data_IF_035427725056
#
_entry.id   IF_035427725056
#
_cell.length_a   1.000
_cell.length_b   1.000
_cell.length_c   1.000
_cell.angle_alpha   90.00
_cell.angle_beta   90.00
_cell.angle_gamma   90.00
#
_symmetry.space_group_name_H-M   'P 1'
#
loop_
_entity.id
_entity.type
_entity.pdbx_description
1 polymer ?
#
# COMPACT_ATOMS: atom_id res chain seq x y z
N UNK A 1 -1.03 3.62 -5.18
CA UNK A 1 0.06 4.81 -5.94
C UNK A 1 -0.58 5.27 -7.08
N UNK A 2 -0.39 6.91 -7.31
CA UNK A 2 -0.53 7.47 -8.50
C UNK A 2 0.74 8.15 -8.95
N UNK A 3 1.84 8.06 -8.40
CA UNK A 3 3.06 8.86 -8.91
C UNK A 3 2.78 8.51 -10.31
N UNK A 4 4.13 9.48 -10.74
CA UNK A 4 4.72 9.54 -12.43
C UNK A 4 5.37 8.18 -12.64
N UNK A 5 6.47 7.45 -11.82
CA UNK A 5 6.78 6.03 -11.87
C UNK A 5 5.55 5.05 -12.23
N UNK A 6 4.16 5.17 -11.96
CA UNK A 6 3.40 4.36 -11.92
C UNK A 6 2.80 4.33 -13.21
N UNK A 7 3.11 5.60 -13.76
CA UNK A 7 2.24 5.87 -15.05
C UNK A 7 3.03 4.95 -16.08
N UNK A 8 3.39 4.13 -15.77
CA UNK A 8 4.26 3.35 -17.08
C UNK A 8 3.36 1.99 -17.49
N UNK A 9 3.38 1.56 -19.12
CA UNK A 9 3.03 0.64 -19.65
C UNK A 9 3.06 -0.41 -18.69
N UNK A 10 2.50 -1.40 -18.19
CA UNK A 10 2.53 -2.88 -18.40
C UNK A 10 3.45 -3.80 -18.84
N UNK A 11 3.56 -3.35 -19.90
CA UNK A 11 4.27 -4.23 -21.10
C UNK A 11 4.30 -3.49 -22.43
N UNK A 12 5.35 -3.55 -23.35
CA UNK A 12 5.44 -2.35 -24.31
C UNK A 12 4.15 -2.55 -25.36
N UNK A 13 3.47 -3.70 -25.56
CA UNK A 13 2.29 -3.35 -26.29
C UNK A 13 0.70 -3.23 -25.49
N UNK A 14 0.66 -3.19 -24.13
CA UNK A 14 -0.19 -2.64 -23.27
C UNK A 14 -0.03 -1.34 -23.31
N UNK A 15 -1.34 -0.83 -23.38
CA UNK A 15 -2.46 0.73 -22.92
C UNK A 15 -2.64 0.48 -21.61
N UNK A 16 -2.41 -0.66 -20.87
CA UNK A 16 -2.70 -0.66 -19.09
C UNK A 16 -1.52 0.09 -18.89
N UNK A 17 -1.50 0.74 -17.34
CA UNK A 17 -0.41 1.11 -16.86
C UNK A 17 -0.64 0.81 -15.49
N UNK A 18 1.08 0.63 -14.60
CA UNK A 18 0.99 0.08 -13.75
C UNK A 18 0.04 0.82 -12.45
N UNK A 19 -0.57 2.06 -12.58
CA UNK A 19 -0.79 2.51 -11.67
C UNK A 19 -2.26 1.85 -11.31
N UNK A 20 -3.26 1.45 -12.67
CA UNK A 20 -4.07 0.96 -13.19
C UNK A 20 -4.57 0.10 -12.16
N UNK A 21 -3.57 -1.06 -12.90
CA UNK A 21 -3.72 -2.57 -11.94
C UNK A 21 -3.62 -2.43 -10.18
N UNK A 22 -3.24 -1.44 -9.60
CA UNK A 22 -3.04 -0.75 -8.35
C UNK A 22 -4.34 -0.63 -8.14
N UNK A 23 -5.40 -0.17 -9.13
CA UNK A 23 -6.88 0.72 -8.40
C UNK A 23 -7.31 -0.81 -8.85
N UNK A 24 -7.25 -1.86 -9.60
CA UNK A 24 -7.77 -2.37 -10.10
C UNK A 24 -7.79 -3.70 -8.97
N UNK A 25 -6.71 -3.95 -7.82
CA UNK A 25 -6.57 -5.08 -6.81
C UNK A 25 -6.87 -3.57 -5.71
N UNK A 26 -6.77 -2.55 -5.59
CA UNK A 26 -8.16 -1.78 -4.74
C UNK A 26 -9.60 -2.32 -4.81
N UNK A 27 -10.00 -2.23 -6.19
CA UNK A 27 -11.50 -2.40 -6.01
C UNK A 27 -12.00 -3.48 -5.84
N UNK A 28 -10.95 -5.13 -6.09
CA UNK A 28 -10.98 -6.56 -5.90
C UNK A 28 -11.61 -6.26 -4.09
N UNK A 29 -10.26 -5.85 -3.50
CA UNK A 29 -9.96 -6.01 -2.33
C UNK A 29 -11.45 -4.74 -1.37
N UNK A 30 -11.78 -4.00 -1.82
CA UNK A 30 -13.15 -3.18 -1.56
C UNK A 30 -14.02 -3.74 -1.62
N UNK A 31 -14.28 -4.74 -2.98
CA UNK A 31 -15.78 -5.71 -3.20
C UNK A 31 -15.55 -7.01 -2.38
N UNK A 32 -14.51 -7.44 -1.78
CA UNK A 32 -14.39 -8.73 -0.97
C UNK A 32 -14.41 -8.47 0.48
N UNK A 33 -14.29 -7.24 0.95
CA UNK A 33 -14.19 -6.90 2.32
C UNK A 33 -15.20 -6.29 3.18
N UNK A 34 -15.32 -6.22 4.01
CA UNK A 34 -16.63 -5.76 4.67
C UNK A 34 -16.37 -4.26 5.28
N UNK A 35 -15.15 -3.94 5.73
CA UNK A 35 -14.62 -2.83 5.78
C UNK A 35 -13.50 -2.25 5.54
N UNK A 36 -13.49 -1.37 4.56
CA UNK A 36 -11.90 -0.79 3.68
C UNK A 36 -12.14 0.47 3.85
N UNK A 37 -11.25 1.59 4.15
CA UNK A 37 -11.20 2.29 3.81
C UNK A 37 -9.79 2.26 2.22
N UNK A 38 -10.20 3.27 1.51
CA UNK A 38 -9.93 3.29 0.15
C UNK A 38 -8.91 4.59 0.12
N UNK A 39 -7.80 4.85 -0.78
CA UNK A 39 -7.82 5.93 -0.85
C UNK A 39 -6.39 6.25 -1.99
N UNK A 40 -5.79 7.42 -2.30
CA UNK A 40 -4.68 7.45 -3.57
C UNK A 40 -4.00 8.42 -3.35
N UNK A 41 -2.48 8.15 -2.97
CA UNK A 41 -1.70 8.50 -2.63
C UNK A 41 -0.77 9.41 -3.93
N UNK A 42 0.21 10.44 -3.80
CA UNK A 42 1.24 10.68 -4.70
C UNK A 42 1.77 11.73 -3.86
N UNK A 43 1.88 13.23 -3.81
CA UNK A 43 1.95 14.16 -3.19
C UNK A 43 1.40 14.44 -1.92
N UNK A 44 0.21 13.70 -2.02
CA UNK A 44 -0.76 14.23 -0.36
C UNK A 44 -1.61 12.86 -0.58
N UNK A 45 -2.39 12.36 0.67
CA UNK A 45 -3.09 11.20 0.61
C UNK A 45 -4.89 11.48 0.62
N UNK A 46 -5.24 10.74 -0.16
CA UNK A 46 -6.69 11.54 -0.54
C UNK A 46 -7.78 10.04 -0.08
N UNK A 47 -8.50 9.97 0.85
CA UNK A 47 -9.63 9.03 0.83
C UNK A 47 -10.72 9.31 -0.61
N UNK A 48 -11.10 7.80 -0.99
CA UNK A 48 -11.77 8.77 -2.13
C UNK A 48 -13.11 6.89 -1.55
N UNK A 49 -14.62 7.80 -1.74
CA UNK A 49 -15.86 6.90 -1.21
C UNK A 49 -16.32 6.10 -2.61
N UNK A 50 -16.66 5.41 -3.02
CA UNK A 50 -16.79 4.59 -3.87
C UNK A 50 -18.04 3.12 -3.83
N UNK A 51 -18.63 3.12 -4.16
CA UNK A 51 -19.65 1.49 -4.34
C UNK A 51 -18.96 0.29 -3.96
N UNK A 52 -19.29 -0.39 -2.90
CA UNK A 52 -18.94 -1.71 -3.40
C UNK A 52 -18.82 -2.70 -4.34
N UNK A 53 -19.86 -2.62 -5.27
CA UNK A 53 -19.78 -3.13 -6.47
C UNK A 53 -19.58 -2.60 -7.39
N UNK A 54 -19.36 -2.74 -8.75
CA UNK A 54 -18.86 -2.17 -9.76
C UNK A 54 -17.51 -2.19 -10.22
N UNK A 55 -16.28 -2.92 -9.88
CA UNK A 55 -14.93 -3.39 -9.77
C UNK A 55 -14.37 -2.22 -10.85
N UNK A 56 -14.90 -2.53 -11.94
CA UNK A 56 -14.36 -1.91 -13.36
C UNK A 56 -14.66 -0.69 -13.53
N UNK A 57 -15.99 0.08 -13.05
CA UNK A 57 -16.41 0.95 -13.44
C UNK A 57 -16.05 2.09 -12.17
N UNK A 58 -15.72 1.58 -11.01
CA UNK A 58 -15.09 2.29 -9.95
C UNK A 58 -13.41 2.33 -10.12
N UNK A 59 -12.92 1.14 -10.95
CA UNK A 59 -11.62 1.87 -11.34
C UNK A 59 -11.06 2.84 -12.21
N UNK A 60 -12.39 2.89 -13.62
CA UNK A 60 -12.27 4.10 -14.50
C UNK A 60 -12.60 5.85 -13.69
N UNK A 61 -13.44 5.54 -12.85
CA UNK A 61 -13.66 6.35 -11.87
C UNK A 61 -12.21 7.20 -11.09
N UNK A 62 -11.59 5.75 -10.64
CA UNK A 62 -10.20 6.87 -9.89
C UNK A 62 -9.29 6.83 -11.03
N UNK A 63 -9.23 5.92 -12.01
CA UNK A 63 -8.53 6.34 -12.91
C UNK A 63 -8.09 8.00 -13.43
N UNK A 64 -9.33 8.78 -13.63
CA UNK A 64 -9.59 9.87 -13.99
C UNK A 64 -9.01 10.88 -13.00
N UNK A 65 -9.26 10.19 -11.94
CA UNK A 65 -8.41 10.82 -10.41
C UNK A 65 -6.80 11.27 -10.76
N UNK A 66 -6.59 11.00 -12.01
CA UNK A 66 -4.57 11.19 -12.04
C UNK A 66 -4.64 12.62 -11.74
N UNK A 67 -3.27 13.08 -11.27
CA UNK A 67 -3.22 14.19 -10.78
C UNK A 67 -3.56 14.93 -9.61
N UNK A 68 -4.89 14.29 -8.89
CA UNK A 68 -5.69 14.99 -7.81
C UNK A 68 -4.56 15.07 -6.52
N UNK A 69 -3.84 13.84 -6.14
CA UNK A 69 -2.45 13.47 -5.38
C UNK A 69 -1.48 14.19 -5.33
N UNK A 70 -0.88 14.57 -6.92
CA UNK A 70 -0.01 15.17 -7.23
C UNK A 70 0.53 13.77 -7.79
N UNK A 71 1.94 14.02 -8.16
CA UNK A 71 3.20 13.28 -9.08
C UNK A 71 3.81 11.97 -7.88
N UNK A 72 4.77 12.53 -6.78
CA UNK A 72 5.30 12.28 -6.05
C UNK A 72 4.74 10.53 -5.26
N UNK A 73 5.72 10.00 -4.87
CA UNK A 73 5.76 8.63 -4.05
C UNK A 73 5.62 8.68 -3.10
N UNK A 74 4.67 9.32 -2.22
CA UNK A 74 4.83 9.58 -0.88
C UNK A 74 3.81 8.20 -0.14
N UNK A 75 4.28 7.27 0.09
CA UNK A 75 3.30 5.92 0.61
C UNK A 75 3.53 6.02 2.03
N UNK A 76 3.89 7.14 3.03
CA UNK A 76 3.98 6.81 4.04
C UNK A 76 2.54 8.04 4.61
N UNK A 77 1.61 8.54 3.97
CA UNK A 77 1.15 9.77 4.22
C UNK A 77 -0.15 9.02 4.43
N UNK A 78 -0.25 7.54 3.95
CA UNK A 78 -1.71 6.97 4.15
C UNK A 78 -1.38 6.35 5.59
N UNK A 79 -0.41 5.90 5.82
CA UNK A 79 0.12 5.29 7.52
C UNK A 79 -0.29 6.43 8.50
N UNK A 80 0.24 8.04 7.47
CA UNK A 80 -0.01 9.24 8.75
C UNK A 80 -1.27 9.49 9.15
N UNK A 81 -2.49 9.31 7.84
CA UNK A 81 -3.70 9.13 8.14
C UNK A 81 -4.29 8.60 9.00
N UNK A 82 -4.06 7.14 9.22
CA UNK A 82 -4.34 6.09 10.22
C UNK A 82 -3.88 7.09 11.65
N UNK A 83 -2.41 7.63 11.81
CA UNK A 83 -2.26 7.79 12.87
C UNK A 83 -2.58 8.48 13.62
N UNK A 84 -3.12 9.93 12.58
CA UNK A 84 -4.03 11.05 13.00
C UNK A 84 -5.12 11.19 13.59
N UNK A 85 -5.88 10.17 12.94
CA UNK A 85 -7.40 9.74 12.80
C UNK A 85 -7.83 8.77 13.45
N UNK A 86 -6.58 8.24 14.13
CA UNK A 86 -6.74 6.65 15.34
C UNK A 86 -7.61 6.02 14.64
N UNK A 87 -7.31 5.39 13.46
CA UNK A 87 -8.13 4.48 12.85
C UNK A 87 -7.70 3.57 12.58
N UNK A 88 -8.19 2.34 13.29
CA UNK A 88 -7.94 0.88 13.73
C UNK A 88 -8.05 0.08 12.03
N UNK A 89 -6.75 -0.07 11.77
CA UNK A 89 -6.92 -1.31 10.20
C UNK A 89 -6.14 -2.81 10.47
N UNK A 90 -6.66 -4.10 10.49
CA UNK A 90 -6.17 -5.08 10.77
C UNK A 90 -4.97 -5.06 9.96
N UNK A 91 -5.30 -4.45 8.63
CA UNK A 91 -4.18 -4.91 7.26
C UNK A 91 -4.12 -3.46 6.31
N UNK A 92 -3.04 -3.26 5.84
CA UNK A 92 -2.98 -2.04 4.76
C UNK A 92 -1.90 -2.74 4.03
N UNK A 93 -2.33 -2.75 2.90
CA UNK A 93 -2.20 -2.86 1.22
C UNK A 93 -1.84 -1.65 0.56
N UNK A 94 -0.63 -1.25 0.57
CA UNK A 94 -0.38 -0.67 -0.68
C UNK A 94 0.29 -1.01 -1.53
N UNK A 95 -0.39 -0.42 -2.68
CA UNK A 95 -0.26 -1.09 -4.47
C UNK A 95 1.03 0.19 -4.84
N UNK A 96 1.85 -0.20 -5.76
CA UNK A 96 2.80 0.24 -5.89
C UNK A 96 4.17 0.06 -6.67
N UNK A 97 5.12 0.56 -7.24
CA UNK A 97 6.43 0.69 -8.08
C UNK A 97 7.60 0.13 -6.83
N UNK A 98 7.39 0.35 -5.71
CA UNK A 98 8.41 0.44 -4.50
C UNK A 98 9.55 1.69 -4.61
N UNK A 99 8.62 2.38 -5.65
CA UNK A 99 9.89 3.89 -5.86
C UNK A 99 9.47 4.52 -5.04
N UNK A 100 8.95 3.84 -3.48
CA UNK A 100 8.22 4.91 -2.51
C UNK A 100 9.59 5.66 -1.83
N UNK A 101 9.35 7.09 -1.82
CA UNK A 101 10.17 8.20 -1.29
C UNK A 101 10.18 8.16 -0.09
N UNK A 102 11.18 7.49 0.83
CA UNK A 102 11.46 7.48 2.39
C UNK A 102 12.19 9.03 2.14
N UNK A 103 11.90 9.59 2.82
CA UNK A 103 12.67 11.13 2.91
C UNK A 103 13.92 10.98 2.94
N UNK A 104 14.50 10.07 3.07
CA UNK A 104 15.73 9.98 3.86
C UNK A 104 16.40 11.12 3.17
N UNK A 105 16.38 12.47 3.40
CA UNK A 105 17.39 13.37 3.25
C UNK A 105 17.49 14.30 3.92
N UNK A 106 18.09 13.95 5.60
CA UNK A 106 18.99 15.23 5.88
C UNK A 106 19.94 16.13 5.00
N UNK A 107 20.02 15.38 3.84
CA UNK A 107 20.34 16.34 2.67
C UNK A 107 19.73 17.16 2.17
N UNK A 108 18.63 17.03 1.70
CA UNK A 108 17.19 17.57 1.09
C UNK A 108 16.51 18.63 1.52
N UNK A 109 16.55 18.30 3.25
CA UNK A 109 15.81 19.19 4.26
C UNK A 109 16.08 20.52 4.50
N UNK A 110 18.11 20.71 4.09
CA UNK A 110 19.23 21.59 4.66
C UNK A 110 18.45 22.76 3.48
N UNK A 111 18.09 22.26 2.11
CA UNK A 111 17.68 23.13 1.25
C UNK A 111 16.25 23.26 0.87
N UNK A 112 15.56 22.55 1.66
CA UNK A 112 14.09 23.00 1.28
C UNK A 112 13.70 24.56 1.65
N UNK A 113 13.20 25.27 1.06
CA UNK A 113 12.78 26.96 1.12
C UNK A 113 11.20 27.19 2.28
N UNK A 114 11.50 25.50 2.45
CA UNK A 114 10.34 26.07 3.46
C UNK A 114 10.59 25.56 5.30
N UNK A 115 12.27 25.40 5.33
CA UNK A 115 12.62 25.18 6.69
C UNK A 115 12.84 23.38 6.63
N UNK A 116 13.32 22.88 7.96
CA UNK A 116 13.34 21.59 8.41
C UNK A 116 12.50 20.91 8.59
N UNK A 117 12.19 19.90 7.09
CA UNK A 117 10.71 19.21 6.94
C UNK A 117 11.20 18.02 8.12
N UNK A 118 10.33 17.73 8.84
CA UNK A 118 10.15 16.50 9.79
C UNK A 118 10.24 15.21 8.76
N UNK A 119 11.37 14.75 9.05
CA UNK A 119 11.65 13.37 7.85
C UNK A 119 10.47 12.18 8.42
N UNK A 120 10.52 11.62 7.33
CA UNK A 120 8.80 10.81 7.67
C UNK A 120 9.28 9.57 6.61
N UNK A 121 9.66 8.78 7.09
CA UNK A 121 9.81 7.22 6.46
C UNK A 121 8.15 6.32 6.26
N UNK A 122 8.15 5.73 5.80
CA UNK A 122 6.75 4.68 5.63
C UNK A 122 6.77 3.90 6.67
N UNK A 123 8.47 3.25 7.09
CA UNK A 123 9.15 2.69 8.04
C UNK A 123 8.75 3.73 9.74
N UNK A 124 9.09 4.89 10.02
CA UNK A 124 8.58 5.31 11.03
C UNK A 124 6.94 5.69 11.68
N UNK A 125 6.22 5.94 10.08
CA UNK A 125 4.96 6.16 10.43
C UNK A 125 4.24 4.70 10.56
N UNK A 126 4.72 3.70 9.99
CA UNK A 126 4.37 2.40 10.54
C UNK A 126 4.18 2.01 11.82
N UNK A 127 5.89 2.22 12.48
CA UNK A 127 5.60 1.79 13.79
C UNK A 127 5.29 2.68 14.93
N UNK A 128 5.05 3.87 14.60
CA UNK A 128 4.21 4.58 15.49
C UNK A 128 2.60 4.22 15.33
N UNK A 129 2.61 3.37 13.90
CA UNK A 129 0.86 2.68 13.67
C UNK A 129 0.88 1.79 14.82
N UNK A 130 1.55 1.34 14.74
CA UNK A 130 1.58 0.03 16.26
C UNK A 130 1.25 0.25 17.07
N UNK A 131 1.40 1.57 17.64
CA UNK A 131 0.81 2.02 19.08
C UNK A 131 -0.19 1.74 18.99
N UNK A 132 -1.15 2.43 17.95
CA UNK A 132 -2.83 1.78 17.87
C UNK A 132 -3.43 0.96 17.67
N UNK A 133 -2.36 0.23 16.17
CA UNK A 133 -3.20 -0.71 15.81
C UNK A 133 -2.06 -2.12 16.10
N UNK A 134 -1.21 -3.03 17.18
CA UNK A 134 0.07 -3.82 17.47
C UNK A 134 -0.03 -5.16 16.53
N UNK A 135 -1.38 -5.63 16.31
CA UNK A 135 -1.58 -6.72 15.51
C UNK A 135 -2.22 -6.22 13.92
N UNK A 136 -1.68 -4.85 13.73
CA UNK A 136 -2.02 -4.70 12.50
C UNK A 136 -1.05 -4.84 11.10
N UNK A 137 -0.80 -5.80 9.89
CA UNK A 137 0.12 -6.19 9.12
C UNK A 137 -0.03 -5.13 7.78
N UNK A 138 1.13 -4.98 7.61
CA UNK A 138 1.56 -3.91 6.07
C UNK A 138 1.93 -4.88 4.99
N UNK A 139 0.82 -4.73 3.50
CA UNK A 139 1.45 -5.86 2.82
C UNK A 139 2.03 -4.19 1.60
N UNK A 140 2.87 -4.86 0.88
CA UNK A 140 3.15 -3.83 -0.06
C UNK A 140 3.42 -4.21 -1.09
N UNK A 141 2.43 -4.20 -2.28
CA UNK A 141 2.58 -4.68 -3.33
C UNK A 141 3.75 -3.81 -4.49
N UNK A 142 4.51 -4.67 -5.15
CA UNK A 142 5.72 -4.16 -6.10
C UNK A 142 4.85 -4.85 -7.61
N UNK A 143 4.43 -3.68 -7.76
CA UNK A 143 3.28 -3.92 -9.26
C UNK A 143 4.48 -4.06 -10.68
N UNK A 144 5.81 -3.25 -10.49
CA UNK A 144 6.94 -3.19 -11.52
C UNK A 144 7.61 -4.44 -11.27
N UNK A 145 7.93 -5.18 -10.65
CA UNK A 145 8.23 -6.69 -10.26
C UNK A 145 10.04 -6.25 -9.90
N UNK A 146 10.22 -5.60 -9.43
CA UNK A 146 11.84 -4.80 -8.99
C UNK A 146 12.45 -5.36 -8.24
N UNK A 147 11.42 -6.53 -7.25
CA UNK A 147 12.36 -7.36 -5.93
C UNK A 147 11.70 -8.70 -6.62
N UNK A 148 12.87 -8.92 -6.51
CA UNK A 148 13.21 -10.48 -6.53
C UNK A 148 12.54 -11.40 -5.82
N UNK A 149 11.65 -11.77 -5.75
CA UNK A 149 11.07 -12.87 -5.03
C UNK A 149 9.16 -12.85 -4.90
N UNK A 150 8.17 -13.36 -5.19
CA UNK A 150 6.99 -13.19 -4.77
C UNK A 150 6.57 -12.94 -3.71
N UNK A 151 7.26 -13.12 -2.29
CA UNK A 151 7.09 -12.59 -0.90
C UNK A 151 8.55 -12.33 -0.67
N UNK A 152 8.32 -11.33 -0.16
CA UNK A 152 10.18 -10.85 1.33
C UNK A 152 9.37 -10.76 2.77
N UNK A 153 9.61 -11.54 3.59
CA UNK A 153 9.11 -11.00 4.82
C UNK A 153 10.03 -10.12 5.07
N UNK A 154 10.33 -8.75 5.07
CA UNK A 154 11.16 -7.43 5.98
C UNK A 154 11.31 -7.33 7.59
N UNK A 155 10.06 -7.51 7.95
CA UNK A 155 9.85 -7.61 9.81
C UNK A 155 8.35 -8.97 9.63
N UNK A 156 8.24 -9.32 10.86
CA UNK A 156 7.13 -10.33 11.29
C UNK A 156 5.76 -9.43 11.02
N UNK A 157 5.45 -8.43 10.30
CA UNK A 157 4.07 -7.86 10.42
C UNK A 157 4.11 -6.72 9.26
N UNK A 158 5.71 -7.16 8.10
CA UNK A 158 5.56 -6.44 7.13
C UNK A 158 6.11 -7.50 5.80
N UNK A 159 5.12 -7.26 5.23
CA UNK A 159 5.53 -8.39 3.85
C UNK A 159 5.49 -7.68 2.45
N UNK A 160 6.37 -7.34 1.35
CA UNK A 160 6.56 -7.19 0.58
C UNK A 160 6.22 -8.39 -0.70
N UNK A 161 5.77 -7.94 -1.41
CA UNK A 161 4.66 -8.68 -2.46
C UNK A 161 5.26 -8.47 -3.56
N UNK A 162 5.75 -9.14 -4.78
CA UNK A 162 6.16 -8.87 -6.10
C UNK A 162 5.41 -9.63 -7.40
N UNK A 163 4.26 -8.07 -7.69
CA UNK A 163 3.54 -8.52 -9.00
C UNK A 163 2.05 -8.97 -8.71
N UNK A 164 1.50 -8.84 -9.49
CA UNK A 164 -0.32 -8.65 -9.33
C UNK A 164 -1.07 -9.92 -10.12
N UNK A 165 -0.43 -11.01 -10.33
CA UNK A 165 -1.19 -12.38 -10.96
C UNK A 165 -2.10 -12.99 -10.13
N UNK A 166 -3.09 -13.65 -10.24
CA UNK A 166 -4.04 -14.40 -10.07
C UNK A 166 -3.45 -15.43 -8.31
N UNK A 167 -2.52 -15.76 -8.29
CA UNK A 167 -1.99 -16.26 -7.13
C UNK A 167 -1.71 -15.77 -6.33
N UNK A 168 -2.04 -14.19 -6.40
CA UNK A 168 -1.25 -13.34 -5.10
C UNK A 168 -2.83 -13.76 -3.96
N UNK A 169 -3.49 -13.79 -4.51
CA UNK A 169 -4.67 -13.74 -3.03
C UNK A 169 -4.84 -15.35 -2.56
N UNK A 170 -3.92 -16.07 -3.68
CA UNK A 170 -3.97 -17.68 -2.76
C UNK A 170 -2.67 -17.80 -1.89
N UNK A 171 -1.76 -16.96 -1.81
CA UNK A 171 -0.52 -16.05 -1.43
C UNK A 171 -1.06 -15.44 0.06
N UNK A 172 -1.94 -14.74 -0.01
CA UNK A 172 -2.08 -14.10 0.95
C UNK A 172 -2.95 -14.60 2.41
N UNK A 173 -3.85 -15.67 1.27
CA UNK A 173 -4.54 -16.87 1.99
C UNK A 173 -3.46 -17.69 2.93
N UNK A 174 -2.83 -18.42 2.28
CA UNK A 174 -1.46 -18.75 2.77
C UNK A 174 -0.84 -18.29 3.89
N UNK A 175 -0.96 -17.51 3.97
CA UNK A 175 -0.08 -16.45 4.79
C UNK A 175 -0.51 -16.20 6.16
N UNK A 176 -2.11 -16.44 5.77
CA UNK A 176 -2.95 -16.09 7.00
C UNK A 176 -3.42 -17.09 7.75
N UNK A 177 -3.74 -18.54 7.09
CA UNK A 177 -3.56 -19.40 7.48
C UNK A 177 -2.23 -20.44 8.41
N UNK A 178 -1.43 -20.09 7.85
CA UNK A 178 -0.15 -20.02 8.58
C UNK A 178 0.27 -19.70 9.78
N UNK A 179 -0.10 -18.41 10.00
CA UNK A 179 0.18 -17.71 11.42
C UNK A 179 -1.19 -18.52 12.15
N UNK A 180 -2.01 -18.21 11.62
CA UNK A 180 -3.03 -19.37 12.59
C UNK A 180 -3.01 -20.64 12.69
N UNK A 181 -2.07 -21.29 12.25
CA UNK A 181 -1.45 -22.76 12.97
C UNK A 181 -0.56 -22.42 14.11
N UNK A 182 0.03 -21.94 13.45
CA UNK A 182 1.02 -21.63 14.61
C UNK A 182 0.42 -21.05 15.93
N UNK A 183 -0.48 -19.79 15.67
CA UNK A 183 -1.13 -19.64 17.32
C UNK A 183 -1.95 -20.64 17.66
N UNK A 184 -2.32 -21.94 17.05
CA UNK A 184 -3.08 -23.02 17.95
C UNK A 184 -2.42 -24.22 18.41
N UNK A 185 -1.23 -24.22 17.30
CA UNK A 185 0.30 -25.11 18.44
C UNK A 185 0.66 -24.33 19.70
N UNK A 186 0.93 -22.95 19.92
CA UNK A 186 1.33 -22.53 20.58
C UNK A 186 0.15 -22.43 22.10
N UNK A 187 -1.37 -22.61 21.64
CA UNK A 187 -2.57 -22.89 22.85
C UNK A 187 -2.42 -24.17 23.32
N UNK A 188 -1.72 -25.05 22.81
CA UNK A 188 -1.76 -26.94 23.10
C UNK A 188 -1.07 -27.05 23.96
N UNK A 189 0.34 -25.95 23.68
CA UNK A 189 1.61 -26.27 24.84
C UNK A 189 1.05 -25.90 26.13
N UNK A 190 -0.15 -25.07 26.36
CA UNK A 190 -0.33 -24.55 28.03
C UNK A 190 -1.19 -25.60 28.13
#
# INVERSE_FOLDING_TARGET
DMSASMQTPISPKSKIQNFEIGLVLGMLLQNKCKNVITGLFGESWKIVQLPRTGVLANTHKLANMIGVVGHSTNGYKAIRWLNDNKKVADKVFIFTDCQLWDSDSARYSMFSPYGPEEHFTLSEEWNKYKSIAPNSKLYIFDLAGYGQAPIDIKRNDVFMIAGWSEKIFEVLDSLEKGESNLAEVEKIEL
#
